data_IF_979195850356
#
_entry.id   IF_979195850356
#
_cell.length_a   1.000
_cell.length_b   1.000
_cell.length_c   1.000
_cell.angle_alpha   90.00
_cell.angle_beta   90.00
_cell.angle_gamma   90.00
#
_symmetry.space_group_name_H-M   'P 1'
#
loop_
_entity.id
_entity.type
_entity.pdbx_description
1 polymer ?
#
# COMPACT_ATOMS: atom_id res chain seq x y z
N UNK A 1 -38.53 45.08 -63.20
CA UNK A 1 -39.23 43.88 -62.69
C UNK A 1 -37.85 43.06 -62.00
N UNK A 2 -38.06 43.21 -60.91
CA UNK A 2 -36.56 43.08 -60.08
C UNK A 2 -36.94 41.57 -59.79
N UNK A 3 -36.71 40.41 -60.15
CA UNK A 3 -36.34 39.21 -59.29
C UNK A 3 -34.81 39.24 -58.26
N UNK A 4 -35.46 39.15 -56.81
CA UNK A 4 -33.69 39.19 -56.10
C UNK A 4 -35.17 39.01 -54.93
N UNK A 5 -35.48 37.31 -54.40
CA UNK A 5 -36.18 36.97 -53.14
C UNK A 5 -36.00 35.48 -53.00
N UNK A 6 -34.67 35.05 -53.66
CA UNK A 6 -34.89 33.33 -52.99
C UNK A 6 -33.45 33.23 -52.57
N UNK A 7 -32.60 33.72 -51.48
CA UNK A 7 -31.32 32.94 -50.56
C UNK A 7 -31.70 33.67 -49.30
N UNK A 8 -32.88 33.38 -48.89
CA UNK A 8 -32.89 33.38 -46.77
C UNK A 8 -33.33 31.75 -46.20
N UNK A 9 -33.14 30.76 -46.38
CA UNK A 9 -33.99 29.66 -45.52
C UNK A 9 -32.47 28.23 -45.78
N UNK A 10 -31.58 28.24 -46.56
CA UNK A 10 -30.67 27.41 -46.40
C UNK A 10 -29.43 27.67 -45.19
N UNK A 11 -29.41 27.69 -43.88
CA UNK A 11 -28.54 27.84 -43.29
C UNK A 11 -28.49 27.41 -42.00
N UNK A 12 -29.92 26.25 -41.39
CA UNK A 12 -30.01 26.38 -40.26
C UNK A 12 -29.72 25.18 -39.78
N UNK A 13 -29.90 23.73 -40.59
CA UNK A 13 -29.45 22.29 -40.13
C UNK A 13 -28.04 22.14 -39.75
N UNK A 14 -27.52 22.88 -39.42
CA UNK A 14 -25.54 22.69 -39.03
C UNK A 14 -24.69 22.61 -38.03
N UNK A 15 -25.51 23.91 -37.52
CA UNK A 15 -25.08 24.68 -35.99
C UNK A 15 -25.73 23.53 -35.12
N UNK A 16 -27.02 22.86 -34.99
CA UNK A 16 -27.16 22.03 -34.13
C UNK A 16 -26.32 20.25 -33.92
N UNK A 17 -25.45 19.82 -34.75
CA UNK A 17 -24.73 18.70 -34.98
C UNK A 17 -23.23 19.35 -33.86
N UNK A 18 -23.24 20.09 -33.42
CA UNK A 18 -21.47 20.28 -32.50
C UNK A 18 -21.50 20.30 -31.29
N UNK A 19 -22.83 20.45 -31.38
CA UNK A 19 -23.13 20.82 -29.18
C UNK A 19 -23.23 19.04 -28.41
N UNK A 20 -22.82 17.90 -29.27
CA UNK A 20 -23.13 16.32 -29.29
C UNK A 20 -21.91 15.79 -28.74
N UNK A 21 -20.98 16.45 -28.47
CA UNK A 21 -19.18 15.66 -28.95
C UNK A 21 -18.24 15.63 -27.57
N UNK A 22 -19.25 16.89 -26.52
CA UNK A 22 -18.24 16.48 -25.30
C UNK A 22 -18.37 15.68 -24.49
N UNK A 23 -19.51 14.80 -24.68
CA UNK A 23 -20.14 13.98 -23.30
C UNK A 23 -18.96 12.65 -23.45
N UNK A 24 -18.43 12.63 -24.14
CA UNK A 24 -17.24 11.19 -24.06
C UNK A 24 -15.77 11.02 -23.61
N UNK A 25 -15.94 12.33 -22.51
CA UNK A 25 -14.86 12.24 -21.73
C UNK A 25 -14.46 10.72 -20.56
N UNK A 26 -13.86 9.86 -20.96
CA UNK A 26 -13.51 9.21 -20.00
C UNK A 26 -13.47 9.47 -18.20
N UNK A 27 -14.49 9.65 -17.25
CA UNK A 27 -14.48 9.83 -15.94
C UNK A 27 -13.46 8.34 -15.17
N UNK A 28 -12.51 8.46 -14.92
CA UNK A 28 -11.81 7.96 -13.79
C UNK A 28 -10.54 7.09 -14.64
N UNK A 29 -9.41 8.37 -15.09
CA UNK A 29 -8.25 7.52 -14.72
C UNK A 29 -8.21 7.86 -13.32
N UNK A 30 -7.83 6.54 -12.61
CA UNK A 30 -7.40 6.42 -11.08
C UNK A 30 -6.19 7.11 -11.16
N UNK A 31 -5.50 8.34 -10.57
CA UNK A 31 -4.25 8.56 -11.09
C UNK A 31 -3.75 7.72 -9.93
N UNK A 32 -2.76 6.99 -11.17
CA UNK A 32 -1.43 5.77 -10.54
C UNK A 32 -0.72 6.67 -9.54
N UNK A 33 -0.67 6.47 -8.44
CA UNK A 33 0.40 6.88 -7.43
C UNK A 33 1.65 6.93 -7.93
N UNK A 34 2.37 7.09 -7.57
CA UNK A 34 4.17 7.23 -7.98
C UNK A 34 4.41 6.89 -6.69
N UNK A 35 5.74 5.75 -6.86
CA UNK A 35 6.39 4.87 -6.43
C UNK A 35 7.59 6.06 -5.08
N UNK A 36 7.14 7.02 -5.24
CA UNK A 36 7.79 8.12 -4.24
C UNK A 36 6.66 7.99 -3.30
N UNK A 37 5.45 8.80 -3.47
CA UNK A 37 4.61 8.54 -2.24
C UNK A 37 4.12 7.81 -1.90
N UNK A 38 4.00 6.38 -2.69
CA UNK A 38 3.65 4.95 -1.86
C UNK A 38 4.95 4.98 -0.62
N UNK A 39 5.99 5.15 -1.15
CA UNK A 39 7.39 4.81 -0.37
C UNK A 39 7.18 5.89 0.89
N UNK A 40 6.82 7.25 0.71
CA UNK A 40 6.47 7.88 2.01
C UNK A 40 5.53 7.49 2.78
N UNK A 41 4.36 6.91 1.94
CA UNK A 41 3.26 6.02 2.85
C UNK A 41 3.80 5.50 4.00
N UNK A 42 4.66 4.14 2.87
CA UNK A 42 5.26 3.20 3.81
C UNK A 42 5.87 3.32 5.39
N UNK A 43 6.31 4.70 4.85
CA UNK A 43 7.48 4.93 6.38
C UNK A 43 6.24 6.03 7.42
N UNK A 44 5.56 6.26 6.95
CA UNK A 44 4.66 7.31 7.69
C UNK A 44 3.75 6.10 8.75
N UNK A 45 2.99 5.39 7.74
CA UNK A 45 2.12 4.50 7.95
C UNK A 45 3.04 3.40 9.17
N UNK A 46 4.42 2.70 9.10
CA UNK A 46 5.23 2.39 10.29
C UNK A 46 5.17 2.89 11.24
N UNK A 47 5.63 4.42 11.17
CA UNK A 47 6.28 5.47 12.00
C UNK A 47 5.08 5.55 13.03
N UNK A 48 3.81 5.77 12.19
CA UNK A 48 2.34 6.29 12.97
C UNK A 48 1.10 5.49 13.58
N UNK A 49 1.01 4.13 12.65
CA UNK A 49 -0.09 3.69 12.45
C UNK A 49 -0.26 2.88 13.98
N UNK A 50 0.78 2.35 14.30
CA UNK A 50 0.93 1.20 15.97
C UNK A 50 0.91 2.00 17.03
N UNK A 51 0.56 3.18 17.00
CA UNK A 51 0.99 4.12 18.09
C UNK A 51 -0.29 4.12 19.15
N UNK A 52 -1.80 3.68 18.83
CA UNK A 52 -2.95 3.55 19.76
C UNK A 52 -3.52 2.53 19.51
N UNK A 53 -3.36 1.58 18.80
CA UNK A 53 -3.97 0.31 18.58
C UNK A 53 -3.03 -0.40 16.91
N UNK A 54 -2.91 -1.78 17.14
CA UNK A 54 -1.89 -2.60 15.76
C UNK A 54 -2.12 -2.08 14.43
N UNK A 55 -1.16 -1.45 14.16
CA UNK A 55 -1.65 -1.44 12.65
C UNK A 55 -2.02 -2.47 11.68
N UNK A 56 -2.91 -2.02 10.82
CA UNK A 56 -4.41 -2.66 10.42
C UNK A 56 -3.92 -3.40 8.82
N UNK A 57 -3.71 -4.84 8.09
CA UNK A 57 -2.99 -4.55 7.00
C UNK A 57 -4.28 -4.05 6.29
N UNK A 58 -3.74 -3.88 5.13
CA UNK A 58 -4.42 -2.93 3.44
C UNK A 58 -5.64 -4.29 3.55
N UNK A 59 -5.08 -5.23 3.46
CA UNK A 59 -5.97 -5.92 2.63
C UNK A 59 -7.30 -6.18 3.54
N UNK A 60 -7.59 -5.95 4.91
CA UNK A 60 -8.73 -5.65 5.64
C UNK A 60 -9.77 -5.16 4.71
N UNK A 61 -9.57 -3.95 4.27
CA UNK A 61 -10.71 -3.11 3.81
C UNK A 61 -10.57 -2.60 2.24
N UNK A 62 -11.89 -2.62 1.65
CA UNK A 62 -11.15 -1.88 0.10
C UNK A 62 -10.83 -1.00 -0.16
N UNK A 63 -10.19 -0.44 -1.02
CA UNK A 63 -9.84 0.97 -1.27
C UNK A 63 -10.58 2.12 -1.01
N UNK A 64 -12.05 1.97 -1.21
CA UNK A 64 -12.80 3.26 -0.86
C UNK A 64 -13.01 3.45 0.41
N UNK A 65 -13.41 1.96 1.29
CA UNK A 65 -13.33 2.17 2.63
C UNK A 65 -12.05 2.76 3.79
N UNK A 66 -10.82 2.55 3.14
CA UNK A 66 -9.53 3.23 3.24
C UNK A 66 -9.56 4.83 3.42
N UNK A 67 -10.77 5.27 1.99
CA UNK A 67 -10.55 6.96 2.14
C UNK A 67 -11.38 7.12 3.26
N UNK A 68 -12.35 7.29 4.28
CA UNK A 68 -12.45 7.95 5.50
C UNK A 68 -11.80 7.04 6.67
N UNK A 69 -11.35 6.22 6.55
CA UNK A 69 -10.83 5.58 7.66
C UNK A 69 -9.14 6.43 7.94
N UNK A 70 -8.86 6.73 6.72
CA UNK A 70 -7.16 7.67 7.14
C UNK A 70 -7.85 8.58 7.21
N UNK A 71 -8.66 9.73 6.61
CA UNK A 71 -9.39 10.94 7.28
C UNK A 71 -9.21 10.62 8.50
N UNK A 72 -10.15 9.78 8.89
CA UNK A 72 -10.62 9.78 10.68
C UNK A 72 -9.17 9.85 11.03
N UNK A 73 -7.99 9.18 10.62
CA UNK A 73 -6.61 9.09 11.62
C UNK A 73 -5.92 9.98 10.64
N UNK A 74 -6.42 10.68 10.20
CA UNK A 74 -5.85 11.93 9.71
C UNK A 74 -5.31 13.27 11.41
N UNK A 75 -7.05 13.45 11.58
CA UNK A 75 -7.14 13.70 13.05
C UNK A 75 -6.74 13.04 14.12
N UNK A 76 -6.94 12.33 14.23
CA UNK A 76 -6.60 11.55 15.69
C UNK A 76 -4.68 11.44 15.58
N UNK A 77 -3.96 11.09 14.55
CA UNK A 77 -2.07 10.75 14.40
C UNK A 77 -2.15 12.49 14.69
N UNK A 78 -2.85 13.31 14.34
CA UNK A 78 -1.76 14.94 14.07
C UNK A 78 -1.20 14.60 12.97
N UNK A 79 -1.32 13.79 11.79
CA UNK A 79 -1.03 13.64 10.14
C UNK A 79 -1.22 15.38 9.34
N UNK A 80 -0.14 15.49 8.41
CA UNK A 80 -0.63 16.84 7.39
C UNK A 80 -1.37 15.71 6.51
N UNK A 81 -1.73 16.61 5.65
CA UNK A 81 -2.56 15.94 4.13
C UNK A 81 -1.99 15.48 3.82
N UNK A 82 -0.42 15.65 3.66
CA UNK A 82 0.67 14.85 2.31
C UNK A 82 0.43 13.54 3.34
N UNK A 83 0.98 13.60 4.30
CA UNK A 83 1.22 12.54 5.01
C UNK A 83 -0.16 11.24 5.03
N UNK A 84 -1.42 11.97 5.28
CA UNK A 84 -2.38 10.84 4.89
C UNK A 84 -2.80 10.38 3.66
N UNK A 85 -2.73 11.43 2.89
CA UNK A 85 -2.58 11.06 1.28
C UNK A 85 -1.72 9.86 0.76
N UNK A 86 -0.39 9.96 1.14
CA UNK A 86 0.75 9.17 1.75
C UNK A 86 0.26 7.45 1.84
N UNK A 87 -0.32 7.84 3.10
CA UNK A 87 -0.21 7.14 3.87
C UNK A 87 -1.98 5.65 2.67
N UNK A 88 -2.49 6.55 2.30
CA UNK A 88 -3.78 6.10 1.42
C UNK A 88 -3.08 5.27 0.59
N UNK A 89 -2.06 5.84 -0.14
CA UNK A 89 -1.77 5.84 -1.57
C UNK A 89 -1.39 4.30 -1.12
N UNK A 90 -0.33 4.34 -0.30
CA UNK A 90 0.29 3.18 0.14
C UNK A 90 -0.58 1.73 0.33
N UNK A 91 -1.60 2.41 1.18
CA UNK A 91 -2.47 1.32 1.84
C UNK A 91 -3.48 0.71 0.68
N UNK A 92 -3.89 1.68 -0.61
CA UNK A 92 -4.73 1.13 -1.86
C UNK A 92 -3.50 0.25 -2.65
N UNK A 93 -2.11 0.59 -2.90
CA UNK A 93 -1.22 0.25 -4.03
C UNK A 93 -0.64 -1.35 -2.79
N UNK A 94 -0.92 -1.42 -2.06
CA UNK A 94 -0.57 -3.02 -1.31
C UNK A 94 -1.74 -3.83 -0.96
N UNK A 95 -3.07 -2.96 -1.53
CA UNK A 95 -4.20 -4.14 -1.44
C UNK A 95 -4.51 -4.69 -2.85
N UNK A 96 -3.70 -5.90 -2.50
CA UNK A 96 -3.88 -6.88 -3.42
C UNK A 96 -5.03 -7.27 -3.47
N UNK A 97 -5.84 -7.51 -4.37
CA UNK A 97 -6.77 -8.46 -4.93
C UNK A 97 -5.97 -9.86 -4.82
N UNK A 98 -6.06 -10.96 -3.49
CA UNK A 98 -4.89 -12.31 -4.08
C UNK A 98 -5.21 -12.76 -5.24
N UNK A 99 -4.18 -13.13 -5.97
CA UNK A 99 -4.32 -14.04 -7.14
C UNK A 99 -5.26 -15.49 -6.25
N UNK A 100 -6.56 -15.45 -6.64
CA UNK A 100 -7.66 -16.62 -6.27
C UNK A 100 -7.06 -17.82 -6.78
N UNK A 101 -5.99 -18.92 -6.09
CA UNK A 101 -4.93 -19.89 -5.66
C UNK A 101 -4.05 -19.81 -5.09
N UNK A 102 -3.78 -18.94 -4.20
CA UNK A 102 -3.05 -19.21 -3.02
C UNK A 102 -3.85 -19.59 -1.61
N UNK A 103 -4.73 -20.52 -1.81
CA UNK A 103 -5.20 -20.60 -0.43
C UNK A 103 -4.11 -21.71 0.21
N UNK A 104 -3.05 -21.07 0.94
CA UNK A 104 -2.17 -21.92 1.99
C UNK A 104 -2.88 -21.11 3.26
N UNK A 105 -4.32 -21.66 3.67
CA UNK A 105 -4.75 -21.64 4.64
C UNK A 105 -3.79 -22.50 5.86
N UNK A 106 -3.52 -21.78 6.29
CA UNK A 106 -2.57 -22.33 7.97
C UNK A 106 -4.29 -22.36 8.42
N UNK A 107 -4.16 -23.71 9.05
CA UNK A 107 -5.95 -23.91 9.55
C UNK A 107 -5.70 -23.07 10.70
N UNK A 108 -7.22 -22.47 10.90
CA UNK A 108 -7.64 -21.24 11.78
C UNK A 108 -7.26 -21.76 13.09
N UNK A 109 -6.86 -20.93 14.16
CA UNK A 109 -6.55 -20.64 15.74
C UNK A 109 -8.42 -20.66 16.04
N UNK A 110 -8.92 -22.05 15.98
CA UNK A 110 -9.86 -22.55 16.90
C UNK A 110 -9.36 -22.97 17.93
N UNK A 111 -9.33 -21.95 18.79
CA UNK A 111 -8.80 -22.50 20.34
C UNK A 111 -10.24 -22.80 20.89
N UNK A 112 -10.56 -24.04 21.20
CA UNK A 112 -11.56 -24.15 22.31
C UNK A 112 -10.62 -24.45 23.51
N UNK A 113 -11.00 -23.08 24.45
CA UNK A 113 -10.58 -23.32 26.09
C UNK A 113 -9.89 -24.65 26.82
N UNK A 114 -8.67 -25.15 27.03
CA UNK A 114 -8.67 -26.56 28.11
C UNK A 114 -8.86 -25.74 29.39
N UNK A 115 -9.56 -26.23 30.06
CA UNK A 115 -9.82 -26.53 30.88
C UNK A 115 -8.07 -27.21 31.83
N UNK A 116 -7.23 -26.25 32.77
CA UNK A 116 -6.79 -26.32 33.36
C UNK A 116 -6.91 -27.76 34.25
N UNK A 117 -6.18 -28.84 33.84
CA UNK A 117 -5.44 -30.11 35.42
C UNK A 117 -4.28 -30.56 34.91
N UNK A 118 -3.43 -30.57 35.44
CA UNK A 118 -2.36 -31.74 35.57
C UNK A 118 -1.24 -31.49 34.44
N UNK A 119 -0.08 -30.46 35.21
CA UNK A 119 1.28 -31.32 35.21
C UNK A 119 1.98 -31.51 34.46
N UNK A 120 3.22 -30.70 34.19
CA UNK A 120 4.42 -31.42 33.62
C UNK A 120 4.88 -31.32 32.75
N UNK A 121 5.57 -30.46 31.85
CA UNK A 121 6.90 -30.41 31.48
C UNK A 121 7.31 -30.99 30.02
N UNK A 122 7.60 -30.65 28.95
CA UNK A 122 8.63 -29.92 28.23
C UNK A 122 8.69 -29.01 27.30
N UNK A 123 9.61 -28.56 27.19
CA UNK A 123 10.15 -27.23 26.70
C UNK A 123 10.82 -27.82 25.48
N UNK A 124 9.92 -27.19 24.06
CA UNK A 124 10.42 -27.51 22.90
C UNK A 124 11.48 -26.63 22.73
N UNK A 125 12.50 -26.73 22.79
CA UNK A 125 13.69 -25.91 22.18
C UNK A 125 14.21 -26.40 20.57
N UNK A 126 13.55 -25.93 20.04
CA UNK A 126 13.88 -25.75 18.16
C UNK A 126 15.40 -25.37 18.32
N UNK A 127 16.14 -26.67 17.76
CA UNK A 127 17.47 -26.10 17.65
C UNK A 127 17.75 -25.59 16.73
N UNK A 128 18.34 -24.14 17.63
CA UNK A 128 18.98 -23.29 17.03
C UNK A 128 20.56 -24.14 16.06
N UNK A 129 20.45 -24.24 14.83
CA UNK A 129 22.08 -24.24 14.35
C UNK A 129 22.99 -23.90 14.86
N UNK A 130 24.20 -23.78 15.15
CA UNK A 130 25.25 -22.97 15.25
C UNK A 130 25.02 -22.40 14.15
N UNK A 131 25.82 -21.07 14.28
CA UNK A 131 25.65 -19.41 13.19
C UNK A 131 26.73 -20.32 11.74
N UNK A 132 27.95 -21.25 12.43
CA UNK A 132 29.08 -21.57 11.66
C UNK A 132 28.27 -22.81 10.48
N UNK A 133 27.08 -23.21 10.82
CA UNK A 133 26.56 -24.07 9.25
C UNK A 133 25.95 -23.19 8.70
N UNK A 134 25.00 -22.01 8.75
CA UNK A 134 24.41 -21.02 7.87
C UNK A 134 25.25 -20.69 6.96
N UNK A 135 26.81 -20.08 7.43
CA UNK A 135 27.51 -19.63 6.67
C UNK A 135 28.19 -20.41 4.66
N UNK A 136 27.49 -21.99 4.87
CA UNK A 136 28.04 -22.64 3.57
C UNK A 136 27.19 -22.86 2.78
N UNK A 137 26.34 -22.11 2.90
CA UNK A 137 24.84 -22.37 2.05
C UNK A 137 24.64 -20.98 1.31
N UNK A 138 25.03 -19.86 1.84
CA UNK A 138 25.18 -18.49 1.10
C UNK A 138 26.08 -18.55 -0.12
N UNK A 139 24.62 -18.15 -1.31
CA UNK A 139 25.71 -18.29 -3.06
C UNK A 139 26.37 -16.95 -2.60
N UNK A 140 27.40 -17.04 -3.55
CA UNK A 140 28.73 -16.17 -4.22
C UNK A 140 28.25 -14.73 -4.04
N UNK A 141 26.77 -14.27 -4.34
CA UNK A 141 26.35 -12.75 -4.10
C UNK A 141 26.37 -12.19 -2.87
N UNK A 142 25.87 -13.65 -1.95
CA UNK A 142 25.92 -12.84 -0.30
C UNK A 142 27.12 -12.51 0.18
N UNK A 143 28.14 -12.78 -0.38
CA UNK A 143 29.54 -12.19 0.43
C UNK A 143 29.87 -10.89 0.03
N UNK A 144 29.67 -10.27 -1.39
CA UNK A 144 30.19 -9.21 -1.50
C UNK A 144 29.22 -8.28 -0.83
N UNK A 145 27.96 -8.28 -0.66
CA UNK A 145 26.77 -7.77 0.64
C UNK A 145 27.18 -7.47 1.99
N UNK A 146 27.77 -8.86 2.93
CA UNK A 146 28.52 -8.67 4.22
C UNK A 146 29.95 -8.00 3.95
N UNK A 147 30.72 -8.09 2.61
CA UNK A 147 31.87 -7.23 2.86
C UNK A 147 31.58 -5.31 2.44
N UNK A 148 30.39 -5.20 2.38
CA UNK A 148 30.08 -3.85 2.28
C UNK A 148 29.32 -3.14 3.43
N UNK A 149 29.42 -4.27 4.07
CA UNK A 149 28.48 -3.48 5.67
C UNK A 149 29.55 -3.36 6.42
N UNK A 150 30.39 -4.21 7.04
CA UNK A 150 31.32 -4.54 7.30
C UNK A 150 32.55 -2.92 7.28
N UNK A 151 32.41 -1.98 6.27
CA UNK A 151 32.96 -0.94 5.88
C UNK A 151 32.40 0.40 6.43
N UNK A 152 30.89 0.36 7.09
CA UNK A 152 30.26 1.58 7.53
C UNK A 152 30.30 1.23 9.00
N UNK A 153 31.51 1.30 9.63
CA UNK A 153 31.51 1.90 11.42
C UNK A 153 32.15 1.99 11.44
N UNK A 154 31.94 3.87 11.02
CA UNK A 154 33.17 4.82 12.34
C UNK A 154 33.05 4.88 13.21
N UNK A 155 33.96 4.22 13.82
CA UNK A 155 34.49 4.14 15.26
C UNK A 155 33.83 5.88 15.78
N UNK A 156 33.00 5.91 16.54
CA UNK A 156 32.63 7.61 16.94
C UNK A 156 33.15 7.30 18.89
N UNK A 157 34.33 7.65 19.23
CA UNK A 157 34.88 7.58 20.46
C UNK A 157 35.84 8.90 20.36
N UNK A 158 35.95 9.99 21.45
CA UNK A 158 35.26 10.84 21.93
C UNK A 158 35.75 12.20 22.18
N UNK A 159 35.06 13.01 22.74
CA UNK A 159 35.37 14.46 22.54
C UNK A 159 34.47 15.35 23.64
N UNK A 160 34.98 15.79 25.04
CA UNK A 160 34.72 16.60 25.67
C UNK A 160 33.37 16.68 26.48
#
# INVERSE_FOLDING_TARGET
MNVTTIRKTLGYPVALLAVSAALLAPAGAAAQQDAVTIGEGAQVYAATCARCHNARPSSERTDLEWIPIVQHMRARANMTKRQADAVLAFLQATNAPEPSGSVQQSPASSTPTPTTKDGASASQAGRVLPAELQAALLPDWAWVFVARLERRVPDQTDGE
#
